data_IF_451710101917
#
_entry.id   IF_451710101917
#
_cell.length_a   1.000
_cell.length_b   1.000
_cell.length_c   1.000
_cell.angle_alpha   90.00
_cell.angle_beta   90.00
_cell.angle_gamma   90.00
#
_symmetry.space_group_name_H-M   'P 1'
#
loop_
_entity.id
_entity.type
_entity.pdbx_description
1 polymer ?
#
# COMPACT_ATOMS: atom_id res chain seq x y z
N UNK A 1 -16.60 13.11 -0.29
CA UNK A 1 -16.67 13.09 -1.70
C UNK A 1 -16.34 11.59 -1.24
N UNK A 2 -17.39 10.20 -2.60
CA UNK A 2 -17.58 8.66 -2.04
C UNK A 2 -16.22 8.11 -3.11
N UNK A 3 -15.73 7.52 -1.35
CA UNK A 3 -14.85 6.32 -2.31
C UNK A 3 -15.43 5.54 -2.94
N UNK A 4 -15.62 5.38 -4.33
CA UNK A 4 -15.60 4.28 -5.16
C UNK A 4 -15.02 2.86 -4.85
N UNK A 5 -15.65 1.96 -4.17
CA UNK A 5 -15.73 0.40 -3.96
C UNK A 5 -15.21 0.25 -5.51
N UNK A 6 -14.45 -0.27 -6.17
CA UNK A 6 -14.41 -1.41 -7.13
C UNK A 6 -13.87 -2.61 -6.63
N UNK A 7 -15.16 -3.55 -7.08
CA UNK A 7 -15.07 -4.99 -5.77
C UNK A 7 -14.72 -5.78 -7.11
N UNK A 8 -13.70 -6.40 -7.45
CA UNK A 8 -12.80 -7.59 -8.49
C UNK A 8 -12.61 -8.71 -7.85
N UNK A 9 -13.56 -9.73 -8.10
CA UNK A 9 -12.83 -10.97 -7.14
C UNK A 9 -12.36 -12.26 -8.23
N UNK A 10 -11.31 -12.24 -7.73
CA UNK A 10 -10.43 -13.63 -7.82
C UNK A 10 -9.25 -14.01 -6.57
N UNK A 11 -9.52 -14.91 -6.01
CA UNK A 11 -8.85 -15.77 -4.68
C UNK A 11 -7.41 -16.07 -5.20
N UNK A 12 -6.10 -15.61 -4.78
CA UNK A 12 -5.23 -16.41 -3.79
C UNK A 12 -4.62 -15.80 -2.64
N UNK A 13 -5.61 -16.07 -1.47
CA UNK A 13 -4.99 -15.35 0.10
C UNK A 13 -3.63 -16.54 0.31
N UNK A 14 -2.42 -15.48 0.40
CA UNK A 14 -1.59 -15.90 1.54
C UNK A 14 -1.31 -15.18 2.79
N UNK A 15 -2.39 -15.53 3.69
CA UNK A 15 -1.97 -14.87 5.21
C UNK A 15 -1.11 -14.70 5.87
N UNK A 16 -0.14 -13.64 6.12
CA UNK A 16 0.97 -13.46 6.58
C UNK A 16 0.10 -12.83 7.52
N UNK A 17 0.26 -13.35 9.12
CA UNK A 17 -0.16 -12.59 10.40
C UNK A 17 1.29 -12.33 10.87
N UNK A 18 1.41 -10.79 11.16
CA UNK A 18 2.59 -10.02 11.86
C UNK A 18 1.29 -9.65 12.96
N UNK A 19 1.37 -10.03 14.21
CA UNK A 19 0.79 -9.68 15.12
C UNK A 19 2.07 -9.18 16.20
N UNK A 20 2.04 -8.28 16.39
CA UNK A 20 3.13 -7.72 17.66
C UNK A 20 2.34 -7.37 18.57
N UNK A 21 2.18 -8.06 19.44
CA UNK A 21 1.38 -7.95 20.86
C UNK A 21 2.20 -7.30 21.97
N UNK A 22 2.52 -5.92 22.23
CA UNK A 22 2.66 -4.69 23.25
C UNK A 22 1.77 -5.57 24.72
N UNK A 23 2.13 -6.43 25.13
CA UNK A 23 2.14 -6.67 26.64
C UNK A 23 2.04 -6.10 27.60
N UNK A 24 0.90 -5.40 27.80
CA UNK A 24 1.57 -4.11 29.17
C UNK A 24 0.33 -5.06 30.34
N UNK A 25 1.06 -5.15 31.52
CA UNK A 25 0.68 -4.84 32.48
C UNK A 25 -0.39 -4.26 33.32
N UNK A 26 -0.88 -4.54 33.87
CA UNK A 26 -1.88 -3.90 34.89
C UNK A 26 -1.56 -2.28 35.53
N UNK A 27 -0.96 -1.58 34.77
CA UNK A 27 -0.62 -0.56 35.02
C UNK A 27 -1.22 0.90 34.97
N UNK A 28 -2.49 0.58 33.98
CA UNK A 28 -3.29 1.44 33.25
C UNK A 28 -2.84 1.90 32.16
N UNK A 29 -1.84 1.08 31.55
CA UNK A 29 -1.65 1.65 30.16
C UNK A 29 -2.08 1.65 29.13
N UNK A 30 -2.61 1.94 27.76
CA UNK A 30 -3.65 1.66 26.55
C UNK A 30 -2.94 0.48 25.85
N UNK A 31 -3.57 -0.15 25.63
CA UNK A 31 -3.41 -1.74 25.37
C UNK A 31 -4.03 -1.66 23.58
N UNK A 32 -2.86 -0.96 22.77
CA UNK A 32 -2.91 -1.02 21.30
C UNK A 32 -2.16 -1.89 20.45
N UNK A 33 -3.08 -2.47 19.33
CA UNK A 33 -2.99 -3.66 18.51
C UNK A 33 -2.67 -3.38 16.76
N UNK A 34 -1.90 -3.21 16.47
CA UNK A 34 -1.64 -2.90 14.64
C UNK A 34 -1.60 -4.46 13.90
N UNK A 35 -2.51 -4.47 13.12
CA UNK A 35 -3.23 -5.78 12.51
C UNK A 35 -3.05 -4.96 10.70
N UNK A 36 -1.79 -5.82 10.28
CA UNK A 36 -1.71 -5.46 8.56
C UNK A 36 -2.03 -7.18 7.66
N UNK A 37 -2.95 -6.71 7.03
CA UNK A 37 -3.01 -7.40 6.15
C UNK A 37 -2.58 -7.90 4.42
N UNK A 38 -2.40 -8.26 3.52
CA UNK A 38 -1.68 -8.24 2.52
C UNK A 38 -2.43 -9.29 1.32
N UNK A 39 -2.32 -8.32 0.25
CA UNK A 39 -2.78 -10.00 -0.89
C UNK A 39 -2.41 -9.07 -1.87
N UNK A 40 -2.71 -10.01 -3.10
CA UNK A 40 -1.97 -9.79 -4.66
C UNK A 40 -3.35 -10.24 -5.23
N UNK A 41 -3.43 -8.84 -6.28
CA UNK A 41 -4.21 -8.97 -7.39
C UNK A 41 -3.39 -9.13 -8.91
N UNK A 42 -3.39 -10.21 -9.60
CA UNK A 42 -2.34 -10.35 -11.14
C UNK A 42 -3.68 -10.13 -11.97
N UNK A 43 -3.26 -9.48 -13.14
CA UNK A 43 -3.55 -9.60 -14.47
C UNK A 43 -2.72 -10.30 -15.34
N UNK A 44 -3.16 -10.74 -16.18
CA UNK A 44 -2.12 -11.59 -17.37
C UNK A 44 -1.90 -11.02 -18.24
N UNK A 45 -0.62 -10.73 -18.99
CA UNK A 45 0.17 -10.55 -19.77
C UNK A 45 0.96 -11.68 -20.44
N UNK A 46 0.33 -11.94 -22.31
CA UNK A 46 0.94 -12.39 -23.13
C UNK A 46 1.61 -11.92 -23.98
N UNK A 47 3.33 -12.06 -24.41
CA UNK A 47 4.11 -12.21 -25.24
C UNK A 47 5.36 -12.80 -25.19
N UNK A 48 6.01 -13.02 -26.38
CA UNK A 48 7.24 -13.17 -26.72
C UNK A 48 8.20 -12.84 -26.53
N UNK A 49 7.73 -11.18 -26.49
CA UNK A 49 9.47 -10.25 -26.41
C UNK A 49 9.08 -9.28 -25.64
N UNK A 50 9.97 -8.77 -25.46
CA UNK A 50 9.44 -7.11 -24.45
C UNK A 50 8.83 -5.91 -25.36
N UNK A 51 8.85 -5.75 -26.50
CA UNK A 51 7.22 -5.28 -27.45
C UNK A 51 5.92 -5.26 -26.93
N UNK A 52 5.82 -6.65 -27.07
CA UNK A 52 4.62 -7.29 -26.85
C UNK A 52 4.21 -7.14 -25.42
N UNK A 53 5.06 -7.74 -24.36
CA UNK A 53 4.74 -7.19 -22.87
C UNK A 53 4.35 -6.09 -22.41
N UNK A 54 5.41 -5.30 -22.64
CA UNK A 54 4.78 -3.93 -22.78
C UNK A 54 3.75 -3.27 -23.33
N UNK A 55 3.50 -3.74 -24.68
CA UNK A 55 1.59 -3.34 -25.43
C UNK A 55 0.82 -3.66 -23.90
N UNK A 56 0.94 -5.29 -23.88
CA UNK A 56 0.02 -5.56 -22.73
C UNK A 56 -0.12 -5.36 -21.43
N UNK A 57 0.88 -4.31 -20.94
CA UNK A 57 0.55 -3.86 -19.46
C UNK A 57 0.03 -2.46 -19.95
N UNK A 58 0.55 -1.74 -20.83
CA UNK A 58 -0.18 -0.43 -21.02
C UNK A 58 -1.48 -0.57 -21.32
N UNK A 59 -1.70 -1.96 -21.63
CA UNK A 59 -3.45 -2.33 -22.01
C UNK A 59 -4.28 -2.31 -20.69
N UNK A 60 -3.72 -3.56 -20.13
CA UNK A 60 -4.04 -3.87 -18.59
C UNK A 60 -3.76 -3.64 -17.70
N UNK A 61 -3.01 -2.49 -17.22
CA UNK A 61 -2.52 -1.76 -15.87
C UNK A 61 -3.13 -1.25 -15.56
N UNK A 62 -3.39 -0.51 -14.41
CA UNK A 62 -4.30 0.19 -14.09
C UNK A 62 -4.07 1.57 -14.72
N UNK A 63 -5.45 2.15 -15.15
CA UNK A 63 -5.15 3.56 -15.45
C UNK A 63 -5.88 4.63 -14.78
N UNK A 64 -4.83 5.43 -14.24
CA UNK A 64 -5.86 6.51 -13.22
C UNK A 64 -6.42 7.50 -13.91
N UNK A 65 -6.65 8.54 -12.78
CA UNK A 65 -7.78 10.11 -12.81
C UNK A 65 -6.49 10.81 -13.96
N UNK A 66 -5.09 10.55 -14.04
CA UNK A 66 -4.12 11.59 -14.47
C UNK A 66 -4.25 11.25 -16.24
N UNK A 67 -4.58 9.45 -15.93
CA UNK A 67 -4.70 9.25 -17.58
C UNK A 67 -3.60 8.11 -17.73
N UNK A 68 -2.24 8.11 -16.90
CA UNK A 68 -1.00 7.10 -16.93
C UNK A 68 -1.67 5.60 -16.41
N UNK A 69 -1.37 5.12 -17.00
CA UNK A 69 -1.15 3.44 -16.99
C UNK A 69 0.16 3.04 -16.00
N UNK A 70 -0.43 2.60 -14.97
CA UNK A 70 0.05 2.38 -14.05
C UNK A 70 0.25 0.52 -13.75
N UNK A 71 1.74 -0.30 -14.35
CA UNK A 71 2.23 -1.40 -14.60
C UNK A 71 2.06 -2.51 -13.12
N UNK A 72 2.29 -1.63 -12.09
CA UNK A 72 2.14 -2.45 -10.96
C UNK A 72 1.14 -1.37 -9.75
N UNK A 73 0.51 -1.42 -9.33
CA UNK A 73 -0.27 -0.26 -8.32
C UNK A 73 -0.24 -0.98 -6.72
N UNK A 74 -0.11 -0.48 -5.53
CA UNK A 74 -0.19 -0.23 -4.32
C UNK A 74 -1.61 0.18 -3.75
N UNK A 75 -2.32 -0.15 -3.47
CA UNK A 75 -3.69 0.37 -2.76
C UNK A 75 -3.69 0.07 -1.39
N UNK A 76 -3.86 0.82 -0.60
CA UNK A 76 -4.15 0.62 1.48
C UNK A 76 -5.41 1.16 1.38
N UNK A 77 -6.03 0.98 2.90
CA UNK A 77 -6.95 1.14 3.60
C UNK A 77 -6.71 0.71 4.85
N UNK A 78 -6.72 1.99 5.73
CA UNK A 78 -5.92 2.15 7.04
C UNK A 78 -7.78 2.47 8.02
N UNK A 79 -8.07 1.58 8.71
CA UNK A 79 -9.03 1.67 9.70
C UNK A 79 -8.74 1.63 11.54
N UNK A 80 -9.01 2.47 12.43
CA UNK A 80 -9.09 2.55 13.31
C UNK A 80 -10.25 2.16 14.16
N UNK A 81 -10.38 1.56 15.72
CA UNK A 81 -11.08 1.91 16.09
C UNK A 81 -10.54 2.05 17.44
N UNK A 82 -11.38 2.68 18.93
CA UNK A 82 -10.68 2.21 20.35
C UNK A 82 -11.61 2.74 21.01
N UNK A 83 -11.59 2.19 22.38
CA UNK A 83 -12.53 2.09 23.08
C UNK A 83 -12.22 2.96 24.50
N UNK A 84 -12.97 4.02 25.06
CA UNK A 84 -13.08 4.64 26.13
C UNK A 84 -13.21 4.55 27.84
N UNK A 85 -12.68 4.83 28.33
CA UNK A 85 -12.55 4.87 29.97
C UNK A 85 -12.95 6.33 30.38
N UNK A 86 -13.93 6.06 31.28
CA UNK A 86 -13.98 7.46 32.16
C UNK A 86 -13.20 7.07 33.46
N UNK A 87 -12.66 8.05 34.24
CA UNK A 87 -12.01 8.60 35.48
C UNK A 87 -12.36 9.80 36.11
N UNK A 88 -12.40 9.97 37.43
CA UNK A 88 -12.73 10.93 38.06
C UNK A 88 -13.26 12.41 36.87
N UNK A 89 -14.39 12.12 36.19
CA UNK A 89 -14.59 12.88 35.12
C UNK A 89 -14.21 13.31 34.26
N UNK A 90 -12.74 12.29 33.76
CA UNK A 90 -12.50 12.67 32.72
C UNK A 90 -12.55 11.14 32.10
N UNK A 91 -12.29 11.28 30.50
CA UNK A 91 -12.40 10.36 29.43
C UNK A 91 -11.18 10.17 28.67
N UNK A 92 -10.20 9.13 28.33
CA UNK A 92 -8.62 8.76 28.33
C UNK A 92 -9.31 7.55 27.00
N UNK A 93 -8.45 7.29 25.95
CA UNK A 93 -8.72 5.88 25.47
C UNK A 93 -8.06 4.55 26.07
N UNK A 94 -8.94 3.50 26.62
CA UNK A 94 -8.66 2.14 27.22
C UNK A 94 -7.94 1.34 26.33
N UNK A 95 -8.00 1.08 25.11
CA UNK A 95 -8.11 -0.21 23.96
C UNK A 95 -7.92 0.79 22.52
N UNK A 96 -7.11 0.57 21.72
CA UNK A 96 -7.22 0.53 20.16
C UNK A 96 -6.60 -0.73 19.35
N UNK A 97 -6.97 -0.52 18.18
CA UNK A 97 -6.88 -1.31 16.94
C UNK A 97 -6.87 -0.71 15.43
N UNK A 98 -5.75 -0.96 14.94
CA UNK A 98 -5.48 -0.09 13.43
C UNK A 98 -5.23 -1.71 12.67
N UNK A 99 -6.07 -1.45 12.12
CA UNK A 99 -5.77 -1.94 10.58
C UNK A 99 -5.37 -1.94 9.32
N UNK A 100 -4.89 -2.28 8.76
CA UNK A 100 -3.77 -1.66 7.47
C UNK A 100 -4.34 -2.95 6.51
N UNK A 101 -5.13 -2.95 5.20
CA UNK A 101 -5.57 -3.49 4.30
C UNK A 101 -4.45 -3.56 3.27
N UNK A 102 -3.72 -3.81 2.87
CA UNK A 102 -2.81 -3.91 1.45
C UNK A 102 -3.14 -4.74 0.32
N UNK A 103 -3.41 -4.01 -0.96
CA UNK A 103 -3.61 -4.82 -1.93
C UNK A 103 -2.82 -4.64 -3.21
N UNK A 104 -1.50 -5.42 -3.65
CA UNK A 104 -0.58 -5.37 -4.34
C UNK A 104 -1.60 -5.70 -5.92
N UNK A 105 -1.81 -4.72 -7.00
CA UNK A 105 -2.04 -5.06 -8.30
C UNK A 105 -0.78 -5.69 -9.83
N UNK A 106 -0.73 -6.14 -9.74
CA UNK A 106 0.53 -6.70 -10.64
C UNK A 106 0.66 -7.56 -11.66
N UNK A 107 1.31 -6.95 -12.71
CA UNK A 107 1.03 -7.87 -13.68
C UNK A 107 1.48 -9.59 -13.64
N UNK A 108 1.27 -10.33 -14.40
CA UNK A 108 1.91 -11.61 -14.30
C UNK A 108 1.95 -11.99 -16.06
N UNK A 109 2.97 -12.67 -16.12
CA UNK A 109 3.43 -12.90 -17.85
C UNK A 109 3.06 -14.21 -17.85
N UNK A 110 2.67 -14.79 -18.53
CA UNK A 110 1.98 -15.91 -19.62
C UNK A 110 2.96 -16.36 -20.84
N UNK A 111 4.19 -17.15 -20.72
CA UNK A 111 4.28 -17.36 -21.91
C UNK A 111 3.54 -18.26 -23.12
N UNK A 112 3.75 -18.36 -24.15
CA UNK A 112 3.51 -18.94 -25.29
C UNK A 112 4.09 -20.02 -25.51
N UNK A 113 5.80 -19.66 -25.48
CA UNK A 113 6.82 -20.09 -25.96
C UNK A 113 7.55 -19.98 -24.60
N UNK A 114 8.14 -20.81 -24.77
CA UNK A 114 9.96 -21.18 -23.41
C UNK A 114 10.67 -20.20 -24.14
N UNK A 115 11.35 -18.98 -23.09
CA UNK A 115 12.20 -18.28 -23.51
C UNK A 115 13.04 -17.77 -22.08
N UNK A 116 13.98 -18.42 -22.11
CA UNK A 116 14.75 -18.08 -20.96
C UNK A 116 15.31 -16.84 -20.64
N UNK A 117 15.46 -15.98 -21.71
CA UNK A 117 16.19 -15.20 -21.84
C UNK A 117 15.55 -14.04 -21.08
N UNK A 118 14.15 -13.79 -22.32
CA UNK A 118 13.04 -12.84 -21.89
C UNK A 118 12.18 -13.52 -19.90
N UNK A 119 12.51 -14.87 -19.76
CA UNK A 119 11.81 -14.83 -18.91
C UNK A 119 12.79 -14.65 -17.27
N UNK A 120 14.23 -14.67 -17.44
CA UNK A 120 15.41 -13.80 -16.88
C UNK A 120 14.92 -12.50 -16.67
N UNK A 121 15.12 -11.67 -18.04
CA UNK A 121 14.79 -10.21 -18.04
C UNK A 121 13.40 -9.98 -17.09
N UNK A 122 11.92 -10.76 -17.30
CA UNK A 122 11.15 -10.20 -16.79
C UNK A 122 11.21 -10.62 -15.13
N UNK A 123 11.59 -11.79 -14.90
CA UNK A 123 12.01 -12.03 -13.01
C UNK A 123 12.51 -10.64 -12.54
N UNK A 124 13.45 -10.10 -13.06
CA UNK A 124 14.18 -8.76 -12.79
C UNK A 124 13.42 -7.76 -12.66
N UNK A 125 12.58 -7.55 -13.32
CA UNK A 125 11.78 -6.42 -13.83
C UNK A 125 10.66 -6.34 -12.34
N UNK A 126 9.88 -7.42 -12.64
CA UNK A 126 9.09 -8.42 -11.49
C UNK A 126 9.78 -8.08 -10.19
N UNK A 127 10.86 -8.41 -10.17
CA UNK A 127 11.62 -7.87 -8.04
C UNK A 127 11.36 -6.57 -8.00
N UNK A 128 12.24 -5.62 -9.16
CA UNK A 128 12.36 -4.21 -8.81
C UNK A 128 10.95 -3.47 -8.41
N UNK A 129 9.69 -4.09 -9.75
CA UNK A 129 8.58 -3.64 -9.35
C UNK A 129 8.00 -4.01 -7.81
N UNK A 130 7.86 -5.07 -7.94
CA UNK A 130 7.50 -5.37 -6.13
C UNK A 130 8.31 -4.26 -5.28
N UNK A 131 9.79 -4.33 -4.97
CA UNK A 131 10.40 -3.86 -4.10
C UNK A 131 9.64 -2.01 -4.43
N UNK A 132 9.41 -1.32 -5.84
CA UNK A 132 9.15 -0.28 -5.44
C UNK A 132 7.42 -0.24 -4.61
N UNK A 133 6.90 -1.65 -5.07
CA UNK A 133 5.30 -1.65 -4.15
C UNK A 133 5.55 -1.92 -2.85
N UNK A 134 6.69 -2.31 -2.50
CA UNK A 134 6.28 -2.62 -1.16
C UNK A 134 6.91 -1.19 -0.11
N UNK A 135 7.80 -0.20 -1.17
CA UNK A 135 7.82 1.24 -0.15
C UNK A 135 6.65 1.70 -0.05
N UNK A 136 5.41 2.11 -1.01
CA UNK A 136 3.92 2.14 -0.75
C UNK A 136 3.49 1.31 0.44
N UNK A 137 3.63 0.53 0.72
CA UNK A 137 2.78 -0.51 1.78
C UNK A 137 4.07 -0.11 3.16
N UNK A 138 4.97 0.47 3.09
CA UNK A 138 5.82 0.61 4.06
C UNK A 138 5.33 2.10 4.62
N UNK A 139 5.35 2.93 3.73
CA UNK A 139 5.07 4.17 4.50
C UNK A 139 3.46 4.11 4.65
N UNK A 140 2.33 3.37 4.35
CA UNK A 140 1.00 3.15 5.06
C UNK A 140 1.01 2.56 5.72
N UNK A 141 1.99 1.25 6.06
CA UNK A 141 1.77 0.71 8.33
C UNK A 141 2.43 1.60 9.09
N UNK A 142 3.71 2.45 8.11
CA UNK A 142 4.40 4.10 9.16
C UNK A 142 3.14 4.37 9.84
N UNK A 143 2.42 5.22 8.73
CA UNK A 143 1.06 6.32 8.87
C UNK A 143 0.27 5.58 10.42
N UNK A 144 0.18 4.01 9.79
CA UNK A 144 -0.87 3.27 10.67
C UNK A 144 -0.66 3.49 11.92
N UNK A 145 1.37 2.95 12.46
CA UNK A 145 1.61 2.73 13.69
C UNK A 145 1.76 4.15 14.20
N UNK A 146 1.89 5.25 13.49
CA UNK A 146 1.68 6.14 14.06
C UNK A 146 0.24 7.01 14.95
N UNK A 147 -0.83 6.26 14.07
CA UNK A 147 -2.64 6.53 14.28
C UNK A 147 -2.24 5.96 15.66
N UNK A 148 -1.71 4.70 15.95
CA UNK A 148 -1.72 3.82 16.57
C UNK A 148 -1.25 4.39 17.84
N UNK A 149 0.11 4.92 17.94
CA UNK A 149 0.84 5.55 19.08
C UNK A 149 0.02 6.74 18.95
N UNK A 150 -0.34 7.64 18.37
CA UNK A 150 -0.91 8.53 19.07
C UNK A 150 -2.25 8.16 19.81
N UNK A 151 -3.12 7.10 19.59
CA UNK A 151 -4.38 6.63 20.32
C UNK A 151 -3.59 6.11 21.92
N UNK A 152 -2.75 5.78 21.70
CA UNK A 152 -1.83 4.68 22.95
C UNK A 152 -1.79 5.83 23.77
N UNK A 153 -1.18 7.01 23.27
CA UNK A 153 -0.19 8.61 24.09
C UNK A 153 -1.52 9.58 24.48
N UNK A 154 -3.01 9.67 24.06
CA UNK A 154 -3.55 10.28 24.20
C UNK A 154 -4.16 10.57 25.27
N UNK A 155 -4.14 12.38 25.90
CA UNK A 155 -4.21 12.69 27.00
C UNK A 155 -5.92 12.68 27.07
N UNK A 156 -6.04 12.81 28.67
CA UNK A 156 -7.60 12.39 28.80
C UNK A 156 -8.41 14.08 28.70
N UNK A 157 -9.87 14.08 28.23
CA UNK A 157 -10.34 14.89 28.17
C UNK A 157 -11.41 15.12 29.03
N UNK A 158 -12.24 16.62 28.84
CA UNK A 158 -13.41 16.95 29.75
C UNK A 158 -14.75 16.31 29.48
N UNK A 159 -14.70 15.47 27.82
CA UNK A 159 -15.82 14.98 27.70
C UNK A 159 -15.68 13.55 26.37
N UNK A 160 -15.76 13.17 26.13
CA UNK A 160 -16.43 12.01 25.41
C UNK A 160 -15.97 12.52 23.75
N UNK A 161 -17.06 13.46 23.56
CA UNK A 161 -17.11 14.39 22.52
C UNK A 161 -15.55 15.18 22.08
N UNK A 162 -15.02 15.74 22.83
CA UNK A 162 -13.77 16.53 23.28
C UNK A 162 -12.60 15.28 22.65
N UNK A 163 -12.47 14.01 23.46
CA UNK A 163 -11.71 13.23 23.04
C UNK A 163 -11.57 12.39 21.55
N UNK A 164 -13.15 12.61 21.26
CA UNK A 164 -13.30 11.64 19.54
C UNK A 164 -12.86 12.69 18.59
N UNK A 165 -13.22 14.48 19.03
CA UNK A 165 -13.23 15.21 18.00
C UNK A 165 -11.16 15.52 17.53
N UNK A 166 -10.03 15.22 19.06
CA UNK A 166 -8.93 15.29 18.91
C UNK A 166 -8.40 14.39 18.37
N UNK A 167 -8.53 12.71 18.33
CA UNK A 167 -8.57 11.78 18.00
C UNK A 167 -8.60 11.49 16.58
N UNK A 168 -9.89 11.96 15.78
CA UNK A 168 -10.54 12.84 14.63
C UNK A 168 -9.06 13.15 14.05
N UNK A 169 -9.55 14.54 14.67
CA UNK A 169 -8.06 15.54 13.72
C UNK A 169 -6.54 15.26 13.98
N UNK A 170 -6.14 14.73 14.55
CA UNK A 170 -5.01 13.90 14.67
C UNK A 170 -4.50 12.73 13.61
N UNK A 171 -5.21 11.70 13.54
CA UNK A 171 -5.51 10.87 12.44
C UNK A 171 -5.51 11.49 11.17
N UNK A 172 -6.31 12.27 11.21
CA UNK A 172 -6.76 12.78 9.35
C UNK A 172 -5.65 13.67 9.10
N UNK A 173 -4.86 14.35 10.09
CA UNK A 173 -3.37 15.15 9.97
C UNK A 173 -2.48 14.01 9.61
N UNK A 174 -2.45 12.97 10.08
CA UNK A 174 -1.58 11.08 9.17
C UNK A 174 -2.42 10.70 8.07
N UNK A 175 -3.35 11.18 7.63
CA UNK A 175 -4.08 10.12 7.02
C UNK A 175 -3.64 11.31 5.27
N UNK A 176 -3.68 13.02 5.89
CA UNK A 176 -3.12 13.77 4.88
C UNK A 176 -1.60 13.76 4.40
N UNK A 177 -0.92 13.80 5.56
CA UNK A 177 0.34 13.00 5.35
C UNK A 177 0.79 12.31 4.52
N UNK A 178 0.55 10.94 4.38
CA UNK A 178 0.74 9.83 4.02
C UNK A 178 -0.01 10.06 2.56
N UNK A 179 -0.56 10.82 2.23
CA UNK A 179 -1.38 10.90 0.50
C UNK A 179 -0.02 12.21 0.46
N UNK A 180 0.67 12.77 0.66
CA UNK A 180 1.35 13.52 0.10
C UNK A 180 2.79 12.65 0.09
N UNK A 181 3.64 12.09 1.16
CA UNK A 181 4.19 11.00 1.00
C UNK A 181 4.26 10.02 -0.31
N UNK A 182 3.34 9.08 -0.37
CA UNK A 182 3.26 8.48 -1.39
C UNK A 182 3.26 9.33 -2.40
N UNK A 183 2.59 10.42 -2.86
CA UNK A 183 3.28 10.85 -3.91
C UNK A 183 4.44 11.36 -4.68
N UNK A 184 5.35 12.11 -3.12
CA UNK A 184 6.42 12.29 -3.39
C UNK A 184 7.01 11.14 -3.70
N UNK A 185 7.38 10.23 -2.79
CA UNK A 185 7.71 8.57 -3.07
C UNK A 185 7.83 8.07 -4.57
N UNK A 186 6.69 8.48 -5.57
CA UNK A 186 6.43 8.43 -6.82
C UNK A 186 7.18 9.19 -7.53
N UNK A 187 7.01 10.09 -7.06
CA UNK A 187 7.78 11.28 -8.18
C UNK A 187 9.45 11.14 -7.52
N UNK A 188 9.85 10.66 -6.48
CA UNK A 188 11.63 10.61 -6.35
C UNK A 188 12.02 9.48 -7.21
N UNK A 189 10.81 8.29 -7.00
CA UNK A 189 11.72 6.99 -7.58
C UNK A 189 11.21 7.05 -9.43
N UNK A 190 10.22 7.89 -9.57
CA UNK A 190 9.64 8.20 -11.02
C UNK A 190 9.07 6.61 -11.42
N UNK A 191 8.17 6.73 -10.26
CA UNK A 191 7.14 5.37 -10.29
C UNK A 191 8.07 3.64 -10.42
N UNK A 192 9.23 4.00 -9.28
CA UNK A 192 10.09 2.91 -9.30
C UNK A 192 11.31 2.65 -10.57
N UNK A 193 11.23 3.60 -11.82
CA UNK A 193 12.25 3.93 -12.53
C UNK A 193 13.86 3.55 -12.12
N UNK A 194 13.70 4.83 -11.13
CA UNK A 194 15.09 4.61 -10.42
C UNK A 194 15.36 4.07 -9.24
N UNK A 195 14.97 3.09 -9.17
CA UNK A 195 14.68 1.61 -8.40
C UNK A 195 14.69 0.27 -9.51
N UNK A 196 15.11 0.84 -10.70
CA UNK A 196 15.51 -0.37 -12.15
C UNK A 196 14.14 -1.03 -12.06
N UNK A 197 12.70 -0.59 -12.07
CA UNK A 197 11.66 -1.04 -12.32
C UNK A 197 10.97 -0.99 -13.84
N UNK A 198 12.03 -1.44 -14.55
CA UNK A 198 11.68 -0.96 -15.85
C UNK A 198 12.58 -1.71 -16.91
N UNK A 199 11.93 -2.46 -18.13
CA UNK A 199 12.13 -3.55 -19.32
C UNK A 199 12.58 -2.32 -20.01
N UNK A 200 13.99 -3.13 -20.45
CA UNK A 200 14.47 -2.35 -21.28
C UNK A 200 14.29 -2.11 -22.61
N UNK A 201 14.31 -1.46 -23.41
CA UNK A 201 13.65 -1.12 -25.14
C UNK A 201 13.73 -2.13 -25.87
N UNK A 202 12.09 -2.61 -26.21
CA UNK A 202 12.40 -3.54 -27.58
C UNK A 202 13.13 -3.14 -28.94
N UNK A 203 13.22 -4.35 -29.85
CA UNK A 203 13.19 -4.14 -30.84
C UNK A 203 13.20 -3.02 -31.37
N UNK A 204 12.01 -2.86 -31.41
CA UNK A 204 10.91 -1.60 -32.52
C UNK A 204 11.54 -0.39 -31.67
N UNK A 205 11.60 -0.49 -30.61
CA UNK A 205 12.63 1.22 -29.90
C UNK A 205 14.00 0.82 -30.08
N UNK A 206 14.13 0.44 -30.52
CA UNK A 206 16.28 0.19 -30.48
C UNK A 206 15.96 0.85 -32.14
N UNK A 207 15.28 0.80 -33.08
CA UNK A 207 15.55 1.10 -34.57
C UNK A 207 15.06 2.28 -34.35
N UNK A 208 14.28 2.85 -33.82
CA UNK A 208 13.63 4.40 -33.47
C UNK A 208 14.86 5.37 -33.26
N UNK A 209 15.54 5.02 -32.14
CA UNK A 209 17.11 5.83 -31.73
C UNK A 209 17.97 5.95 -32.62
N UNK A 210 18.60 5.12 -33.75
CA UNK A 210 18.97 4.93 -34.48
C UNK A 210 19.49 5.92 -35.55
N UNK A 211 17.58 6.75 -35.54
CA UNK A 211 17.81 7.62 -36.68
C UNK A 211 17.67 8.93 -36.30
#
# INVERSE_FOLDING_TARGET
MASRIITFASVVATLIFCSSTLFAGDDGSVTCELNVRERYEYYDIIGNNIDELQKQMNKNGTRWEDGIVYTGLTSWKIDYVYDITSKGGRYGVKSASTKVDIVYRMPRMRLAVADLELTALWNEYQERLQHHEFGHKDLAVKIASEVNEILATMPSYGSADELAQEVTRRAEEKFKRLKQIQVAYDHETRHGETQGAVLPPGNSQRFAATK
#
